data_IF_275173834347
#
_entry.id   IF_275173834347
#
_cell.length_a   1.000
_cell.length_b   1.000
_cell.length_c   1.000
_cell.angle_alpha   90.00
_cell.angle_beta   90.00
_cell.angle_gamma   90.00
#
_symmetry.space_group_name_H-M   'P 1'
#
loop_
_entity.id
_entity.type
_entity.pdbx_description
1 polymer ?
#
# COMPACT_ATOMS: atom_id res chain seq x y z
N UNK A 1 -8.28 23.06 -5.80
CA UNK A 1 -8.17 21.85 -5.02
C UNK A 1 -8.14 21.93 -3.37
N UNK A 2 -8.63 20.74 -2.75
CA UNK A 2 -8.66 20.65 -1.31
C UNK A 2 -7.63 19.51 -1.05
N UNK A 3 -6.61 19.58 -0.30
CA UNK A 3 -5.89 18.70 0.30
C UNK A 3 -5.61 18.53 1.69
N UNK A 4 -5.92 17.50 2.86
CA UNK A 4 -5.16 17.56 4.07
C UNK A 4 -4.88 15.46 3.92
N UNK A 5 -3.70 16.09 5.29
CA UNK A 5 -2.93 14.53 6.03
C UNK A 5 -4.47 14.62 6.92
N UNK A 6 -4.83 12.95 7.16
CA UNK A 6 -5.14 12.55 8.39
C UNK A 6 -4.75 12.43 8.99
N UNK A 7 -3.45 12.82 10.03
CA UNK A 7 -2.68 13.04 11.15
C UNK A 7 -3.35 12.26 12.85
N UNK A 8 -2.68 11.19 13.08
CA UNK A 8 -2.95 10.87 14.20
C UNK A 8 -2.40 10.98 15.99
N UNK A 9 -2.66 11.14 17.03
CA UNK A 9 -1.66 10.77 18.21
C UNK A 9 -0.43 9.92 18.09
N UNK A 10 -1.52 8.74 18.00
CA UNK A 10 -0.64 7.18 17.98
C UNK A 10 -1.76 6.52 17.05
N UNK A 11 -1.29 5.02 17.19
CA UNK A 11 -1.75 3.99 16.30
C UNK A 11 -3.18 3.67 16.86
N UNK A 12 -3.99 3.30 16.00
CA UNK A 12 -5.22 2.69 17.11
C UNK A 12 -6.45 4.18 16.92
N UNK A 13 -5.95 5.32 17.34
CA UNK A 13 -6.83 6.67 17.38
C UNK A 13 -8.06 7.03 16.58
N UNK A 14 -8.33 6.44 15.35
CA UNK A 14 -9.20 6.01 14.78
C UNK A 14 -9.18 6.70 13.02
N UNK A 15 -7.93 6.85 12.80
CA UNK A 15 -7.20 7.46 11.70
C UNK A 15 -8.38 6.85 10.77
N UNK A 16 -7.94 5.51 10.04
CA UNK A 16 -9.33 4.99 9.18
C UNK A 16 -10.05 5.17 9.29
N UNK A 17 -10.92 4.95 10.11
CA UNK A 17 -12.11 5.24 10.37
C UNK A 17 -12.65 7.07 9.79
N UNK A 18 -11.76 7.76 10.36
CA UNK A 18 -12.57 9.19 9.91
C UNK A 18 -11.82 9.62 8.38
N UNK A 19 -10.94 8.78 8.15
CA UNK A 19 -10.32 9.01 7.00
C UNK A 19 -11.24 8.37 5.82
N UNK A 20 -11.77 7.31 6.19
CA UNK A 20 -12.83 6.49 5.50
C UNK A 20 -14.15 7.38 5.38
N UNK A 21 -14.49 7.81 6.41
CA UNK A 21 -15.64 9.05 6.82
C UNK A 21 -15.33 9.74 5.89
N UNK A 22 -15.06 10.70 5.97
CA UNK A 22 -14.71 11.66 5.23
C UNK A 22 -14.37 11.75 3.31
N UNK A 23 -13.86 10.64 3.14
CA UNK A 23 -14.19 10.20 1.73
C UNK A 23 -15.55 9.81 1.33
N UNK A 24 -16.15 9.18 2.29
CA UNK A 24 -17.39 8.51 1.79
C UNK A 24 -18.44 9.41 2.13
N UNK A 25 -18.13 10.69 2.73
CA UNK A 25 -18.95 12.16 2.81
C UNK A 25 -18.80 12.98 1.34
N UNK A 26 -17.30 13.27 1.25
CA UNK A 26 -16.82 14.05 0.05
C UNK A 26 -17.28 13.17 -1.44
N UNK A 27 -17.81 11.74 -1.37
CA UNK A 27 -17.94 10.97 -2.47
C UNK A 27 -19.32 11.16 -2.82
N UNK A 28 -19.84 11.29 -1.82
CA UNK A 28 -21.57 10.78 -1.34
C UNK A 28 -22.34 12.46 -2.12
N UNK A 29 -21.55 13.45 -2.00
CA UNK A 29 -22.09 14.54 -2.56
C UNK A 29 -21.44 14.82 -4.10
N UNK A 30 -20.46 13.90 -4.55
CA UNK A 30 -20.52 13.85 -6.18
C UNK A 30 -19.02 14.49 -6.21
N UNK A 31 -18.42 15.12 -5.26
CA UNK A 31 -16.56 15.48 -5.27
C UNK A 31 -15.49 14.31 -6.00
N UNK A 32 -15.34 14.55 -6.41
CA UNK A 32 -13.81 13.28 -7.14
C UNK A 32 -12.61 13.55 -5.72
N UNK A 33 -12.36 12.53 -5.00
CA UNK A 33 -11.68 12.18 -4.11
C UNK A 33 -10.78 11.27 -4.78
N UNK A 34 -9.59 11.90 -4.31
CA UNK A 34 -8.40 11.08 -4.60
C UNK A 34 -7.61 10.72 -3.11
N UNK A 35 -7.67 9.21 -3.12
CA UNK A 35 -7.01 8.79 -1.73
C UNK A 35 -5.74 8.56 -1.66
N UNK A 36 -4.82 8.74 -0.54
CA UNK A 36 -3.71 8.46 -0.45
C UNK A 36 -3.67 7.62 0.86
N UNK A 37 -2.54 6.91 1.14
CA UNK A 37 -1.66 6.80 2.57
C UNK A 37 -0.39 6.53 2.19
N UNK A 38 -0.16 7.38 3.92
CA UNK A 38 1.30 6.78 4.27
C UNK A 38 1.74 5.58 4.45
N UNK A 39 2.88 5.12 4.07
CA UNK A 39 3.41 4.09 4.30
C UNK A 39 2.90 3.20 3.65
N UNK A 40 3.26 1.52 3.93
CA UNK A 40 3.74 0.63 3.37
C UNK A 40 2.43 -0.28 3.22
N UNK A 41 1.25 -0.02 3.31
CA UNK A 41 0.01 -0.69 3.97
C UNK A 41 -0.88 -0.77 2.37
N UNK A 42 -1.79 -2.04 2.65
CA UNK A 42 -2.57 -2.47 1.42
C UNK A 42 -3.92 -2.04 1.32
N UNK A 43 -3.74 -2.71 2.97
CA UNK A 43 -5.52 -2.98 3.54
C UNK A 43 -6.22 -1.48 3.32
N UNK A 44 -5.97 -0.48 4.26
CA UNK A 44 -6.35 0.80 4.05
C UNK A 44 -6.41 1.52 2.27
N UNK A 45 -5.31 1.16 1.73
CA UNK A 45 -5.51 1.80 0.22
C UNK A 45 -6.77 0.79 -0.41
N UNK A 46 -6.76 -0.48 -0.15
CA UNK A 46 -8.32 -1.29 -0.75
C UNK A 46 -9.61 -0.60 -0.42
N UNK A 47 -9.51 -0.14 1.22
CA UNK A 47 -10.58 0.49 2.00
C UNK A 47 -11.15 1.71 1.06
N UNK A 48 -10.49 2.42 1.03
CA UNK A 48 -10.16 3.98 0.26
C UNK A 48 -10.57 4.04 -0.82
N UNK A 49 -10.07 3.09 -1.98
CA UNK A 49 -10.61 2.21 -3.13
C UNK A 49 -11.81 2.40 -3.38
N UNK A 50 -12.41 1.74 -2.74
CA UNK A 50 -14.21 0.94 -2.58
C UNK A 50 -15.22 2.16 -2.07
N UNK A 51 -14.23 3.08 -1.08
CA UNK A 51 -15.26 3.93 -0.95
C UNK A 51 -15.31 5.38 -2.19
N UNK A 52 -13.82 5.72 -2.44
CA UNK A 52 -14.17 6.38 -3.39
C UNK A 52 -13.91 6.09 -5.09
N UNK A 53 -14.10 4.96 -5.44
CA UNK A 53 -13.97 4.68 -6.81
C UNK A 53 -12.77 4.49 -7.71
N UNK A 54 -11.52 5.43 -6.72
CA UNK A 54 -10.48 5.62 -6.84
C UNK A 54 -9.52 4.63 -6.58
N UNK A 55 -8.56 4.32 -7.05
CA UNK A 55 -7.27 3.42 -7.06
C UNK A 55 -6.39 4.48 -5.81
N UNK A 56 -6.23 4.41 -4.62
CA UNK A 56 -5.58 4.97 -3.57
C UNK A 56 -4.25 4.23 -4.19
N UNK A 57 -3.43 5.51 -3.38
CA UNK A 57 -1.92 5.31 -3.68
C UNK A 57 -1.04 5.37 -2.50
N UNK A 58 -0.19 4.79 -2.52
CA UNK A 58 1.08 4.63 -1.21
C UNK A 58 2.27 5.65 -1.42
N UNK A 59 2.30 6.80 -0.32
CA UNK A 59 3.35 7.89 -0.23
C UNK A 59 4.37 7.96 0.63
N UNK A 60 5.39 7.20 0.37
CA UNK A 60 6.23 6.50 1.49
C UNK A 60 7.32 7.77 1.69
N UNK A 61 7.96 7.87 2.89
CA UNK A 61 8.99 9.05 2.81
C UNK A 61 10.55 8.19 2.86
N UNK A 62 10.21 6.70 2.88
CA UNK A 62 11.30 6.08 3.06
C UNK A 62 11.89 5.13 1.67
N UNK A 63 10.85 4.61 1.02
CA UNK A 63 10.50 4.16 -0.19
C UNK A 63 11.20 4.90 -1.17
N UNK A 64 10.80 5.94 -1.22
CA UNK A 64 10.37 6.71 -2.21
C UNK A 64 11.06 7.83 -1.95
N UNK A 65 11.52 8.50 -2.98
CA UNK A 65 12.52 10.06 -2.89
C UNK A 65 11.21 11.21 -2.76
N UNK A 66 11.35 12.50 -2.09
CA UNK A 66 11.01 13.56 -2.39
C UNK A 66 10.01 13.68 -3.21
N UNK A 67 11.02 13.47 -4.49
CA UNK A 67 10.75 14.30 -5.90
C UNK A 67 9.30 12.99 -6.66
N UNK A 68 9.81 11.89 -6.26
CA UNK A 68 8.75 11.23 -6.26
C UNK A 68 6.90 10.98 -5.87
N UNK A 69 7.62 11.09 -4.88
CA UNK A 69 6.09 11.54 -3.63
C UNK A 69 5.36 12.48 -4.49
N UNK A 70 5.96 13.83 -4.58
CA UNK A 70 5.41 15.20 -5.07
C UNK A 70 4.75 15.10 -6.29
N UNK A 71 5.70 14.30 -7.37
CA UNK A 71 5.12 13.89 -8.67
C UNK A 71 3.55 13.05 -8.79
N UNK A 72 3.99 11.97 -7.70
CA UNK A 72 2.65 11.04 -7.83
C UNK A 72 1.75 12.11 -7.51
N UNK A 73 2.01 12.81 -6.00
CA UNK A 73 0.86 13.38 -5.80
C UNK A 73 -0.15 14.38 -6.49
N UNK A 74 1.13 14.94 -7.46
CA UNK A 74 0.77 16.35 -8.15
C UNK A 74 -0.16 15.38 -9.15
N UNK A 75 0.01 14.44 -10.07
CA UNK A 75 -0.09 13.88 -11.45
C UNK A 75 -1.69 13.29 -10.67
N UNK A 76 -2.00 12.26 -9.70
CA UNK A 76 -3.13 11.45 -9.07
C UNK A 76 -3.81 12.90 -8.88
N UNK A 77 -3.78 14.54 -8.17
CA UNK A 77 -4.32 15.37 -7.85
C UNK A 77 -4.78 16.42 -9.32
N UNK A 78 -4.66 16.29 -10.71
CA UNK A 78 -4.81 16.42 -11.81
C UNK A 78 -6.16 16.32 -12.04
N UNK A 79 -7.14 15.65 -12.14
CA UNK A 79 -8.33 15.46 -12.35
C UNK A 79 -9.62 14.88 -10.73
N UNK A 80 -8.54 15.32 -9.78
CA UNK A 80 -9.34 15.36 -8.56
C UNK A 80 -9.67 16.49 -8.11
N UNK A 81 -10.93 16.54 -7.36
CA UNK A 81 -11.49 17.78 -6.43
C UNK A 81 -10.88 17.81 -4.74
N UNK A 82 -10.62 17.10 -4.45
CA UNK A 82 -10.21 16.57 -3.25
C UNK A 82 -9.47 15.70 -3.61
N UNK A 83 -7.49 16.00 -2.76
CA UNK A 83 -7.20 14.73 -1.87
C UNK A 83 -6.95 14.49 -0.19
N UNK A 84 -7.64 13.57 0.23
CA UNK A 84 -7.37 12.94 1.52
C UNK A 84 -6.07 11.89 1.53
N UNK A 85 -5.42 12.29 2.45
CA UNK A 85 -4.09 11.44 2.83
C UNK A 85 -4.27 10.85 3.93
N UNK A 86 -4.45 9.58 4.37
CA UNK A 86 -4.36 8.99 5.78
C UNK A 86 -2.82 8.31 6.01
N UNK A 87 -2.80 9.04 7.44
CA UNK A 87 -1.49 8.62 7.55
C UNK A 87 -1.26 7.47 8.43
N UNK A 88 -0.03 7.40 8.75
CA UNK A 88 0.54 6.10 9.47
C UNK A 88 0.92 6.24 10.76
N UNK A 89 0.31 5.07 11.97
CA UNK A 89 0.96 5.31 13.56
C UNK A 89 0.29 6.57 13.71
N UNK A 90 1.46 7.41 14.91
CA UNK A 90 1.48 8.65 15.15
C UNK A 90 1.81 9.73 14.31
N UNK A 91 1.34 10.81 14.15
CA UNK A 91 1.78 12.03 13.15
C UNK A 91 3.57 12.01 12.91
N UNK A 92 4.26 11.79 14.08
CA UNK A 92 5.70 12.08 13.93
C UNK A 92 6.61 10.77 14.04
N UNK A 93 5.34 9.54 14.51
CA UNK A 93 6.12 8.09 14.68
C UNK A 93 6.45 7.91 12.97
N UNK A 94 7.68 7.27 13.16
CA UNK A 94 8.18 7.57 11.43
C UNK A 94 9.31 5.87 11.70
N UNK A 95 10.80 5.88 10.50
CA UNK A 95 11.46 4.73 11.22
C UNK A 95 12.21 4.70 12.33
N UNK A 96 12.75 5.27 12.74
CA UNK A 96 13.43 5.82 13.97
C UNK A 96 12.72 6.40 15.26
N UNK A 97 13.14 6.57 16.25
CA UNK A 97 13.00 7.57 17.27
C UNK A 97 13.55 8.50 17.43
N UNK A 98 14.83 9.35 16.08
CA UNK A 98 15.67 10.45 15.90
C UNK A 98 15.29 11.48 14.71
N UNK A 99 14.91 10.86 14.00
CA UNK A 99 14.79 11.08 12.57
C UNK A 99 13.41 11.25 12.15
N UNK A 100 13.10 12.30 11.26
CA UNK A 100 11.10 12.36 10.49
C UNK A 100 10.87 11.02 9.97
N UNK A 101 11.81 10.70 9.48
CA UNK A 101 12.40 9.84 7.77
C UNK A 101 10.88 8.71 8.30
N UNK A 102 9.74 8.93 7.19
CA UNK A 102 9.17 8.04 6.71
C UNK A 102 7.90 8.11 7.82
N UNK A 103 7.67 9.32 8.44
CA UNK A 103 6.73 9.81 9.25
C UNK A 103 5.61 10.26 8.63
N UNK A 104 4.29 10.77 8.84
CA UNK A 104 3.15 11.13 8.48
C UNK A 104 3.44 13.12 8.32
N UNK A 105 4.47 13.36 9.51
CA UNK A 105 4.83 15.25 9.63
C UNK A 105 5.80 15.26 8.58
N UNK A 106 6.32 14.37 8.11
CA UNK A 106 7.45 14.11 6.79
C UNK A 106 6.77 14.53 5.80
N UNK A 107 5.90 13.54 5.66
CA UNK A 107 5.22 13.91 4.17
C UNK A 107 4.22 15.01 3.92
N UNK A 108 3.52 15.21 5.32
CA UNK A 108 2.84 16.18 5.01
C UNK A 108 3.70 17.70 4.46
N UNK A 109 4.88 17.97 5.65
CA UNK A 109 5.95 19.17 4.88
C UNK A 109 6.13 19.03 3.35
N UNK A 110 6.92 17.70 2.77
CA UNK A 110 7.15 17.25 1.67
C UNK A 110 6.07 17.54 0.42
N UNK A 111 4.78 17.40 0.72
CA UNK A 111 3.52 17.87 -0.14
C UNK A 111 2.59 19.03 0.33
N UNK A 112 3.71 20.08 1.23
CA UNK A 112 2.95 21.27 1.60
C UNK A 112 1.52 21.31 1.78
N UNK A 113 0.99 20.22 2.49
CA UNK A 113 -0.41 19.73 2.71
C UNK A 113 -0.94 20.05 4.35
N UNK A 114 -1.96 20.85 4.43
CA UNK A 114 -1.67 20.58 6.07
C UNK A 114 -2.30 19.53 6.52
N UNK A 115 -2.12 19.68 8.24
CA UNK A 115 -2.94 17.96 8.68
C UNK A 115 -4.06 18.61 9.66
N UNK A 116 -5.10 17.78 9.53
CA UNK A 116 -6.25 17.18 10.76
C UNK A 116 -5.71 16.17 11.39
N UNK A 117 -5.69 16.94 12.31
CA UNK A 117 -4.83 15.86 13.90
C UNK A 117 -6.38 15.09 14.49
N UNK A 118 -6.64 13.44 14.50
CA UNK A 118 -7.44 13.02 15.49
C UNK A 118 -6.80 13.13 16.74
N UNK A 119 -7.29 12.99 17.92
CA UNK A 119 -7.37 12.85 19.03
C UNK A 119 -8.36 12.22 19.46
N UNK A 120 -7.94 10.70 20.34
CA UNK A 120 -9.02 9.94 21.02
C UNK A 120 -8.73 10.57 22.48
N UNK A 121 -10.01 11.24 22.51
CA UNK A 121 -10.74 11.95 23.89
C UNK A 121 -11.49 10.91 24.96
N UNK A 122 -11.36 9.41 24.47
CA UNK A 122 -12.19 8.29 25.45
C UNK A 122 -11.26 8.88 26.79
N UNK A 123 -12.10 9.30 27.73
CA UNK A 123 -11.57 8.97 28.93
C UNK A 123 -10.81 10.60 29.45
N UNK A 124 -10.64 11.40 28.39
CA UNK A 124 -9.96 12.86 28.34
C UNK A 124 -10.84 13.92 29.13
N UNK A 125 -10.32 15.47 29.91
CA UNK A 125 -11.33 16.05 30.07
C UNK A 125 -9.45 17.18 29.65
N UNK A 126 -9.44 18.19 30.94
CA UNK A 126 -8.69 19.22 30.37
C UNK A 126 -7.10 18.77 29.77
N UNK A 127 -7.00 17.79 29.85
CA UNK A 127 -5.63 17.04 29.50
C UNK A 127 -5.39 16.99 27.66
N UNK A 128 -6.49 16.82 27.32
CA UNK A 128 -7.09 16.97 25.65
C UNK A 128 -5.67 18.10 25.15
N UNK A 129 -5.79 19.20 26.03
CA UNK A 129 -5.17 20.26 25.31
C UNK A 129 -3.78 20.44 25.43
N UNK A 130 -3.22 20.02 26.79
CA UNK A 130 -1.92 19.40 27.08
C UNK A 130 -1.04 18.68 25.59
N UNK A 131 -2.17 17.70 25.38
CA UNK A 131 -1.78 16.72 24.16
C UNK A 131 -1.51 16.84 22.70
N UNK A 132 -2.82 18.53 22.53
CA UNK A 132 -3.16 18.81 21.22
C UNK A 132 -1.78 19.80 20.97
N UNK A 133 -1.81 20.89 22.58
CA UNK A 133 -0.61 21.54 22.24
C UNK A 133 0.70 20.64 22.08
N UNK A 134 1.01 19.93 22.62
CA UNK A 134 2.25 19.21 22.35
C UNK A 134 2.73 18.80 21.19
N UNK A 135 1.60 18.41 20.36
CA UNK A 135 1.34 18.20 18.81
C UNK A 135 1.77 19.39 18.17
N UNK A 136 1.26 20.71 18.61
CA UNK A 136 1.16 21.70 17.62
C UNK A 136 2.38 22.23 18.15
N UNK A 137 2.81 22.46 19.11
CA UNK A 137 4.28 23.17 19.14
C UNK A 137 5.28 22.14 18.64
N UNK A 138 5.74 20.71 18.46
CA UNK A 138 6.83 19.73 18.39
C UNK A 138 7.55 20.43 17.04
N UNK A 139 6.97 20.34 15.86
CA UNK A 139 7.10 20.88 14.86
C UNK A 139 6.49 22.30 14.20
N UNK A 140 7.54 23.01 14.31
CA UNK A 140 6.67 24.47 13.89
C UNK A 140 6.21 24.27 12.18
N UNK A 141 6.76 23.45 11.44
CA UNK A 141 7.37 23.34 9.77
C UNK A 141 5.82 22.46 9.74
N UNK A 142 5.19 22.16 10.29
CA UNK A 142 3.91 20.92 9.99
C UNK A 142 2.64 22.42 10.26
N UNK A 143 1.76 22.45 8.91
CA UNK A 143 0.80 23.28 8.58
C UNK A 143 -0.33 22.35 9.40
N UNK A 144 -1.32 23.32 9.73
CA UNK A 144 -2.73 22.92 10.62
C UNK A 144 -3.45 23.50 9.97
N UNK A 145 -4.71 22.13 9.80
CA UNK A 145 -5.86 22.78 9.78
C UNK A 145 -6.63 22.40 10.73
N UNK A 146 -6.44 22.00 11.64
CA UNK A 146 -7.63 21.76 12.60
C UNK A 146 -7.21 20.39 13.54
N UNK A 147 -8.46 19.96 14.65
CA UNK A 147 -8.39 18.99 15.58
C UNK A 147 -9.83 18.01 15.51
N UNK A 148 -9.47 17.12 15.09
CA UNK A 148 -11.40 16.02 15.14
C UNK A 148 -10.86 15.35 16.72
N UNK A 149 -11.59 15.67 17.47
CA UNK A 149 -11.85 14.76 18.97
C UNK A 149 -12.91 13.70 18.57
N UNK A 150 -11.99 12.25 18.80
CA UNK A 150 -12.59 10.72 18.34
C UNK A 150 -12.90 10.26 20.06
N UNK A 151 -13.86 9.54 19.89
CA UNK A 151 -14.20 8.68 20.86
C UNK A 151 -15.19 9.83 22.28
N UNK A 152 -15.45 10.79 21.80
CA UNK A 152 -16.27 11.49 22.66
C UNK A 152 -17.38 10.78 23.38
N UNK A 153 -17.53 10.97 24.62
CA UNK A 153 -18.81 10.38 25.00
C UNK A 153 -20.37 11.17 25.30
N UNK A 154 -19.96 12.74 25.11
CA UNK A 154 -21.46 13.09 24.94
C UNK A 154 -21.45 14.25 24.47
N UNK A 155 -22.60 15.33 23.90
CA UNK A 155 -22.44 17.33 24.11
C UNK A 155 -21.37 17.70 24.88
N UNK A 156 -22.27 17.21 26.08
CA UNK A 156 -21.31 18.07 27.36
C UNK A 156 -19.84 17.75 27.51
N UNK A 157 -19.51 16.32 27.12
CA UNK A 157 -18.24 16.23 27.80
C UNK A 157 -17.25 16.91 26.26
N UNK A 158 -18.14 16.81 25.21
CA UNK A 158 -17.02 17.91 23.79
C UNK A 158 -16.81 19.14 24.28
N UNK A 159 -18.37 20.10 25.14
CA UNK A 159 -18.29 21.36 25.47
C UNK A 159 -17.18 21.74 26.26
N UNK A 160 -16.81 20.37 27.38
CA UNK A 160 -15.93 20.44 28.63
C UNK A 160 -14.79 20.30 27.81
N UNK A 161 -13.92 19.49 26.71
CA UNK A 161 -13.20 19.71 26.11
C UNK A 161 -12.80 20.70 24.79
N UNK A 162 -13.94 21.32 24.47
CA UNK A 162 -13.52 22.83 23.42
C UNK A 162 -13.37 23.66 24.29
N UNK A 163 -14.02 24.07 25.76
CA UNK A 163 -13.80 25.28 26.50
C UNK A 163 -12.35 24.84 26.97
N UNK A 164 -11.61 23.68 27.27
CA UNK A 164 -10.09 23.33 27.79
C UNK A 164 -9.23 23.61 25.91
N UNK A 165 -9.81 23.06 24.89
CA UNK A 165 -8.71 23.43 23.91
C UNK A 165 -8.55 24.83 23.76
N UNK A 166 -10.18 25.68 23.40
CA UNK A 166 -9.71 26.84 23.43
C UNK A 166 -9.18 28.06 24.10
N UNK A 167 -8.66 27.47 25.67
CA UNK A 167 -8.29 28.13 26.30
C UNK A 167 -6.53 28.11 26.52
N UNK A 168 -6.27 26.97 25.56
CA UNK A 168 -4.63 26.65 25.85
C UNK A 168 -4.41 26.79 24.52
N UNK A 169 -5.06 26.36 23.71
CA UNK A 169 -4.15 26.42 21.99
C UNK A 169 -5.43 26.65 21.21
N UNK A 170 -5.99 28.29 20.97
CA UNK A 170 -7.24 29.09 20.33
C UNK A 170 -6.56 29.08 19.27
N UNK A 171 -5.18 28.96 18.58
CA UNK A 171 -5.33 29.39 17.44
C UNK A 171 -5.04 27.71 16.94
N UNK A 172 -5.19 26.54 17.09
CA UNK A 172 -5.98 25.34 16.30
C UNK A 172 -7.66 25.30 16.71
N UNK A 173 -8.30 25.30 14.75
CA UNK A 173 -10.01 25.03 15.06
C UNK A 173 -10.20 23.69 15.46
N UNK A 174 -10.96 23.41 16.24
CA UNK A 174 -11.37 22.37 16.53
C UNK A 174 -12.69 22.15 15.77
N UNK A 175 -12.35 21.47 14.27
CA UNK A 175 -13.28 21.09 12.95
C UNK A 175 -14.17 19.99 13.67
N UNK A 176 -14.34 19.38 14.98
CA UNK A 176 -15.37 18.85 15.32
C UNK A 176 -15.01 17.73 15.95
N UNK A 177 -16.64 16.56 16.24
CA UNK A 177 -15.83 15.19 16.92
C UNK A 177 -16.88 13.95 16.62
N UNK A 178 -16.28 13.31 16.69
CA UNK A 178 -17.30 12.06 16.84
C UNK A 178 -17.32 11.46 17.70
N UNK A 179 -18.69 10.95 18.15
CA UNK A 179 -19.23 10.32 19.38
C UNK A 179 -18.43 8.96 19.61
N UNK A 180 -18.41 7.91 20.22
CA UNK A 180 -18.04 6.65 20.49
C UNK A 180 -19.44 6.06 19.86
N UNK A 181 -18.99 5.69 18.92
CA UNK A 181 -19.71 5.02 17.55
C UNK A 181 -19.53 3.20 17.28
N UNK A 182 -20.00 2.02 18.03
CA UNK A 182 -19.47 0.90 17.44
C UNK A 182 -19.70 0.37 16.08
N UNK A 183 -20.69 0.95 15.88
CA UNK A 183 -21.00 0.60 14.36
C UNK A 183 -20.27 0.78 13.06
N UNK A 184 -19.16 1.87 13.22
CA UNK A 184 -17.99 2.40 12.71
C UNK A 184 -16.83 1.45 12.65
N UNK A 185 -16.80 0.94 14.38
CA UNK A 185 -15.68 -0.01 14.68
C UNK A 185 -15.46 -0.72 13.08
N UNK A 186 -14.28 -0.57 12.41
CA UNK A 186 -13.88 -1.87 11.29
C UNK A 186 -13.54 -2.75 12.47
N UNK A 187 -13.74 -4.31 11.78
CA UNK A 187 -13.43 -5.39 12.30
C UNK A 187 -11.59 -5.40 12.11
N UNK A 188 -11.34 -5.99 13.00
CA UNK A 188 -9.78 -6.46 13.26
C UNK A 188 -9.87 -7.42 13.37
N UNK A 189 -8.80 -8.43 12.60
CA UNK A 189 -8.95 -9.32 12.54
C UNK A 189 -7.29 -9.66 13.64
N UNK A 190 -6.79 -11.57 13.66
CA UNK A 190 -5.64 -11.62 14.24
C UNK A 190 -4.77 -10.97 13.24
N UNK A 191 -4.75 -10.86 12.21
CA UNK A 191 -3.37 -10.18 11.41
C UNK A 191 -4.03 -8.69 10.86
N UNK A 192 -4.72 -8.35 11.26
CA UNK A 192 -5.02 -6.51 11.04
C UNK A 192 -6.26 -6.36 11.15
N UNK A 193 -6.31 -5.24 9.91
CA UNK A 193 -7.94 -4.91 9.64
C UNK A 193 -8.43 -5.91 8.18
N UNK A 194 -9.60 -6.15 8.38
CA UNK A 194 -10.24 -6.79 7.42
C UNK A 194 -9.99 -6.68 6.04
N UNK A 195 -9.73 -6.94 4.82
CA UNK A 195 -9.53 -6.52 3.32
C UNK A 195 -10.60 -5.92 3.13
N UNK A 196 -10.42 -4.74 1.91
CA UNK A 196 -11.68 -4.72 1.60
C UNK A 196 -12.67 -5.65 0.60
N UNK A 197 -12.38 -6.57 0.29
CA UNK A 197 -13.48 -7.80 -0.17
C UNK A 197 -14.28 -8.05 0.72
N UNK A 198 -13.77 -8.42 2.09
CA UNK A 198 -14.57 -8.92 3.50
C UNK A 198 -15.13 -8.02 4.28
N UNK A 199 -14.82 -6.90 3.84
CA UNK A 199 -15.00 -5.28 4.79
C UNK A 199 -16.48 -5.47 4.90
N UNK A 200 -17.16 -5.07 6.20
CA UNK A 200 -18.14 -4.69 6.43
C UNK A 200 -18.88 -2.96 5.87
N UNK A 201 -17.63 -2.82 5.12
CA UNK A 201 -18.05 -1.13 4.45
C UNK A 201 -19.10 -1.66 3.32
N UNK A 202 -20.42 -2.03 3.90
CA UNK A 202 -21.29 -1.83 2.87
C UNK A 202 -22.44 -0.30 2.89
N UNK A 203 -23.52 -0.33 1.96
CA UNK A 203 -23.97 0.87 2.15
C UNK A 203 -24.93 1.18 3.49
N UNK A 204 -24.79 0.52 4.74
CA UNK A 204 -25.06 1.17 5.98
C UNK A 204 -23.93 1.50 6.55
N UNK A 205 -23.25 1.44 6.38
CA UNK A 205 -21.57 1.98 7.40
C UNK A 205 -21.40 3.09 6.17
N UNK A 206 -21.62 3.14 5.05
CA UNK A 206 -21.60 4.51 4.28
C UNK A 206 -22.30 5.14 4.40
N UNK A 207 -23.52 4.73 4.79
CA UNK A 207 -24.55 5.92 5.23
C UNK A 207 -24.26 6.63 6.75
N UNK A 208 -24.30 6.04 7.52
CA UNK A 208 -24.15 6.14 9.02
C UNK A 208 -22.25 7.12 8.78
N UNK A 209 -21.70 6.39 8.37
CA UNK A 209 -20.18 8.01 7.96
C UNK A 209 -20.78 8.83 7.69
N UNK A 210 -21.66 9.12 6.35
CA UNK A 210 -22.10 10.48 5.91
C UNK A 210 -22.40 11.35 7.27
N UNK A 211 -23.26 10.51 7.87
CA UNK A 211 -24.33 11.38 8.42
C UNK A 211 -23.69 11.79 9.92
N UNK A 212 -22.68 10.96 10.23
CA UNK A 212 -21.66 11.70 11.46
C UNK A 212 -21.04 12.52 10.99
N UNK A 213 -20.31 12.74 9.70
CA UNK A 213 -19.60 14.11 9.47
C UNK A 213 -20.66 15.30 8.98
N UNK A 214 -21.65 14.97 8.52
CA UNK A 214 -22.69 15.77 8.25
C UNK A 214 -22.96 16.52 9.49
N UNK A 215 -23.51 15.99 10.85
CA UNK A 215 -24.02 16.07 12.20
C UNK A 215 -22.65 16.43 12.69
N UNK A 216 -21.42 16.12 12.59
CA UNK A 216 -20.51 16.46 13.96
C UNK A 216 -19.36 17.02 13.52
N UNK A 217 -18.54 17.16 11.77
CA UNK A 217 -17.69 17.87 11.60
C UNK A 217 -18.33 19.03 10.90
N UNK A 218 -17.48 20.68 11.07
CA UNK A 218 -17.41 21.94 10.30
C UNK A 218 -16.69 21.62 9.29
N UNK A 219 -17.38 21.05 7.98
CA UNK A 219 -17.24 21.11 6.55
C UNK A 219 -16.69 22.32 6.12
N UNK A 220 -17.33 23.10 6.26
CA UNK A 220 -16.94 24.48 6.16
C UNK A 220 -15.93 25.22 6.46
N UNK A 221 -15.40 25.37 8.00
CA UNK A 221 -14.02 25.39 8.09
C UNK A 221 -12.91 24.37 7.61
N UNK A 222 -13.54 22.88 7.74
CA UNK A 222 -11.74 21.67 6.88
C UNK A 222 -11.83 22.34 5.82
N UNK A 223 -12.81 23.04 4.35
CA UNK A 223 -12.84 23.06 3.36
C UNK A 223 -12.04 24.50 3.17
N UNK A 224 -12.41 25.69 4.00
CA UNK A 224 -11.18 26.95 3.92
C UNK A 224 -9.92 26.92 4.49
N UNK A 225 -9.60 26.00 5.07
CA UNK A 225 -8.15 25.92 5.30
C UNK A 225 -7.85 24.55 4.73
N UNK A 226 -8.71 24.01 4.13
CA UNK A 226 -7.30 22.97 3.22
C UNK A 226 -7.24 23.04 1.45
N UNK A 227 -7.41 24.19 1.45
CA UNK A 227 -6.95 24.81 0.00
C UNK A 227 -5.59 24.85 -0.53
N UNK A 228 -4.96 23.62 -1.23
CA UNK A 228 -4.42 23.87 -1.50
C UNK A 228 -3.76 24.25 -3.33
N UNK A 229 -2.80 25.63 -3.21
CA UNK A 229 -2.59 26.56 -4.49
C UNK A 229 -2.34 25.48 -5.54
N UNK A 230 -1.28 24.11 -5.10
CA UNK A 230 -0.35 23.57 -6.14
C UNK A 230 -0.91 23.56 -7.34
N UNK A 231 -2.11 22.47 -6.80
CA UNK A 231 -3.19 21.89 -8.22
C UNK A 231 -3.02 22.95 -9.56
N UNK A 232 -3.19 24.56 -9.21
CA UNK A 232 -3.35 24.99 -10.93
C UNK A 232 -2.16 25.27 -11.03
N UNK A 233 -0.35 24.88 -10.94
CA UNK A 233 0.77 25.06 -11.38
C UNK A 233 0.89 24.06 -12.53
N UNK A 234 0.74 24.37 -13.93
CA UNK A 234 0.53 23.34 -15.17
C UNK A 234 1.87 22.82 -14.99
N UNK A 235 2.15 21.97 -16.00
CA UNK A 235 3.37 21.02 -16.05
C UNK A 235 3.90 20.07 -15.12
N UNK A 236 2.94 18.89 -14.99
CA UNK A 236 4.00 18.03 -14.30
C UNK A 236 4.23 16.85 -15.09
N UNK A 237 5.38 16.66 -14.96
CA UNK A 237 6.22 15.74 -15.87
C UNK A 237 5.60 14.16 -16.32
N UNK A 238 5.06 13.63 -17.18
CA UNK A 238 4.98 12.53 -17.37
C UNK A 238 5.74 11.32 -16.39
N UNK A 239 5.08 10.46 -16.21
CA UNK A 239 5.98 9.25 -15.32
C UNK A 239 7.06 8.58 -16.64
N UNK A 240 6.82 8.56 -17.77
CA UNK A 240 8.18 8.64 -18.76
C UNK A 240 9.29 9.27 -18.36
N UNK A 241 8.68 10.31 -18.03
CA UNK A 241 9.78 11.25 -17.78
C UNK A 241 11.03 11.72 -16.83
N UNK A 242 9.80 10.82 -15.51
CA UNK A 242 10.83 10.38 -14.49
C UNK A 242 11.84 9.50 -14.26
N UNK A 243 11.70 8.46 -15.14
CA UNK A 243 12.68 7.55 -15.37
C UNK A 243 13.53 8.62 -16.54
N UNK A 244 13.61 9.43 -17.15
CA UNK A 244 14.32 10.22 -18.13
C UNK A 244 15.06 10.94 -17.69
N UNK A 245 14.59 12.25 -16.80
CA UNK A 245 15.96 12.80 -15.23
C UNK A 245 16.98 11.93 -14.99
N UNK A 246 16.26 11.22 -14.17
CA UNK A 246 17.17 9.98 -13.86
C UNK A 246 18.46 9.30 -14.57
N UNK A 247 18.15 9.25 -16.02
CA UNK A 247 18.67 8.15 -16.86
C UNK A 247 18.75 9.41 -18.30
N UNK A 248 19.51 10.92 -17.80
CA UNK A 248 20.07 11.60 -18.63
C UNK A 248 21.83 10.83 -19.31
N UNK A 249 22.49 9.78 -18.89
CA UNK A 249 23.72 9.14 -19.03
C UNK A 249 23.70 7.63 -19.91
N UNK A 250 22.42 7.16 -20.17
CA UNK A 250 22.42 6.36 -21.36
C UNK A 250 21.08 6.09 -22.28
N UNK A 251 21.62 6.33 -23.72
CA UNK A 251 21.01 6.00 -24.76
C UNK A 251 19.98 5.05 -25.15
N UNK A 252 18.76 4.76 -24.39
CA UNK A 252 17.83 3.64 -24.98
C UNK A 252 17.57 3.83 -26.23
N UNK A 253 17.66 3.18 -27.20
CA UNK A 253 17.25 2.70 -28.57
C UNK A 253 15.51 2.27 -27.92
N UNK A 254 14.65 3.03 -28.64
CA UNK A 254 13.77 2.58 -29.40
C UNK A 254 12.93 1.52 -28.95
N UNK A 255 11.76 2.00 -28.31
CA UNK A 255 10.35 1.00 -28.10
C UNK A 255 9.75 1.87 -28.68
N UNK A 256 8.79 1.50 -29.21
CA UNK A 256 7.49 2.22 -29.72
C UNK A 256 6.36 2.94 -29.16
N UNK A 257 5.92 3.52 -29.22
CA UNK A 257 4.81 3.94 -28.09
C UNK A 257 3.12 3.77 -28.29
N UNK A 258 2.80 2.56 -29.32
CA UNK A 258 1.62 2.84 -29.28
C UNK A 258 0.65 1.41 -29.21
N UNK A 259 1.87 0.38 -29.14
CA UNK A 259 0.62 -1.44 -29.62
C UNK A 259 1.46 -1.96 -27.96
N UNK A 260 0.77 -2.42 -27.22
CA UNK A 260 1.45 -3.20 -26.12
C UNK A 260 2.30 -4.50 -26.26
N UNK A 261 3.55 -4.48 -26.18
CA UNK A 261 4.70 -5.21 -26.59
C UNK A 261 4.42 -6.44 -25.64
N UNK A 262 3.99 -6.92 -24.95
CA UNK A 262 4.09 -7.87 -24.19
C UNK A 262 2.62 -7.83 -23.39
N UNK A 263 2.11 -8.99 -22.94
CA UNK A 263 0.93 -9.24 -22.01
C UNK A 263 1.75 -9.85 -21.02
N UNK A 264 0.71 -9.57 -19.46
CA UNK A 264 0.74 -9.96 -18.14
C UNK A 264 -0.04 -10.30 -17.49
N UNK A 265 -0.28 -11.60 -16.96
CA UNK A 265 -1.24 -11.77 -16.33
C UNK A 265 -1.10 -11.69 -15.06
N UNK A 266 -1.96 -11.08 -14.17
CA UNK A 266 -1.95 -10.75 -12.94
C UNK A 266 -2.78 -11.07 -11.66
N UNK A 267 -2.56 -12.50 -11.16
CA UNK A 267 -3.72 -12.38 -10.34
C UNK A 267 -3.97 -11.08 -9.33
N UNK A 268 -5.91 -11.06 -9.40
CA UNK A 268 -6.40 -9.86 -8.75
C UNK A 268 -7.85 -10.35 -8.02
N UNK A 269 -7.55 -10.92 -6.86
CA UNK A 269 -9.10 -11.36 -5.96
C UNK A 269 -8.48 -11.09 -4.70
N UNK A 270 -9.61 -11.33 -3.89
CA UNK A 270 -9.45 -11.51 -2.29
C UNK A 270 -8.12 -12.32 -1.48
N UNK A 271 -7.50 -13.27 -2.15
CA UNK A 271 -6.43 -14.15 -2.07
C UNK A 271 -4.89 -13.05 -2.62
N UNK A 272 -5.20 -12.64 -3.49
CA UNK A 272 -4.08 -11.35 -4.10
C UNK A 272 -4.42 -10.37 -4.62
N UNK A 273 -4.29 -9.07 -2.98
CA UNK A 273 -4.96 -7.92 -3.34
C UNK A 273 -3.71 -6.87 -2.85
N UNK A 274 -2.58 -7.37 -3.13
CA UNK A 274 -1.64 -6.54 -2.09
C UNK A 274 -0.55 -6.32 -3.51
N UNK A 275 -0.89 -5.01 -4.12
CA UNK A 275 -0.41 -4.37 -5.25
C UNK A 275 -0.20 -2.70 -5.12
N UNK A 276 1.16 -2.58 -5.28
CA UNK A 276 1.00 -0.88 -5.28
C UNK A 276 0.67 -0.97 -6.60
N UNK A 277 0.04 -0.37 -6.65
CA UNK A 277 -0.68 0.47 -7.91
C UNK A 277 0.32 0.89 -9.06
N UNK A 278 0.90 1.81 -8.43
CA UNK A 278 2.44 2.46 -8.96
C UNK A 278 2.88 1.35 -9.70
N UNK A 279 3.47 -0.08 -9.32
CA UNK A 279 3.95 -1.03 -10.01
C UNK A 279 3.17 -1.53 -11.55
N UNK A 280 1.91 -1.40 -11.56
CA UNK A 280 1.16 -1.82 -12.52
C UNK A 280 1.05 -0.75 -14.24
N UNK A 281 1.52 0.70 -12.83
CA UNK A 281 1.40 1.96 -14.20
C UNK A 281 2.84 1.58 -14.71
N UNK A 282 3.65 1.51 -13.93
CA UNK A 282 5.29 1.46 -14.66
C UNK A 282 4.94 -0.02 -15.57
N UNK A 283 4.13 -1.04 -15.16
CA UNK A 283 4.63 -1.74 -16.37
C UNK A 283 3.76 -1.63 -17.89
N UNK A 284 2.63 -0.77 -17.43
CA UNK A 284 1.97 -0.37 -18.33
C UNK A 284 2.72 0.57 -19.34
N UNK A 285 3.12 1.73 -18.77
CA UNK A 285 4.03 2.64 -19.12
C UNK A 285 5.80 1.87 -19.93
N UNK A 286 6.04 0.47 -19.56
CA UNK A 286 6.96 -0.03 -20.06
C UNK A 286 6.43 -0.42 -21.37
N UNK A 287 4.82 -0.64 -21.54
CA UNK A 287 4.64 -1.33 -22.81
C UNK A 287 4.15 -2.71 -22.41
N UNK A 288 3.35 -2.47 -20.85
CA UNK A 288 2.43 -4.43 -21.15
C UNK A 288 1.07 -3.77 -20.90
N UNK A 289 0.70 -4.70 -21.55
CA UNK A 289 -0.96 -5.23 -21.42
C UNK A 289 -1.58 -6.01 -20.35
N UNK A 290 -2.10 -5.47 -19.22
CA UNK A 290 -2.09 -6.25 -18.17
C UNK A 290 -3.79 -6.87 -18.21
N UNK A 291 -3.42 -8.17 -18.24
CA UNK A 291 -4.51 -8.49 -17.67
C UNK A 291 -4.79 -10.04 -16.50
N UNK A 292 -5.98 -9.05 -16.12
CA UNK A 292 -6.20 -9.86 -14.19
C UNK A 292 -7.21 -10.70 -14.37
N UNK A 293 -7.19 -11.88 -13.70
CA UNK A 293 -7.80 -12.67 -13.69
C UNK A 293 -8.30 -13.23 -12.22
N UNK A 294 -8.65 -14.30 -11.75
CA UNK A 294 -9.19 -14.35 -10.34
C UNK A 294 -8.90 -15.73 -9.93
N UNK A 295 -8.10 -16.73 -9.15
CA UNK A 295 -7.86 -17.63 -8.90
C UNK A 295 -8.98 -18.37 -7.96
N UNK A 296 -9.29 -17.34 -7.15
CA UNK A 296 -10.21 -17.27 -6.13
C UNK A 296 -11.74 -17.31 -6.53
N UNK A 297 -11.60 -17.13 -7.51
CA UNK A 297 -13.24 -17.10 -8.59
C UNK A 297 -13.14 -18.71 -9.25
N UNK A 298 -12.38 -19.07 -9.45
CA UNK A 298 -11.94 -20.53 -10.54
C UNK A 298 -11.14 -19.93 -11.36
N UNK A 299 -10.87 -18.87 -12.01
CA UNK A 299 -10.43 -18.44 -12.95
C UNK A 299 -9.43 -18.73 -13.40
N UNK A 300 -8.73 -19.51 -14.48
CA UNK A 300 -7.68 -20.02 -15.00
C UNK A 300 -6.51 -18.80 -15.46
N UNK A 301 -5.30 -19.39 -15.86
CA UNK A 301 -4.65 -18.08 -16.75
C UNK A 301 -5.04 -17.39 -17.70
N UNK A 302 -4.91 -16.69 -18.64
CA UNK A 302 -5.37 -16.30 -19.73
C UNK A 302 -4.37 -16.93 -20.45
N UNK A 303 -4.91 -17.00 -21.65
CA UNK A 303 -3.95 -17.57 -22.61
C UNK A 303 -3.24 -16.41 -23.36
N UNK A 304 -2.20 -16.79 -24.15
CA UNK A 304 -1.50 -15.56 -24.99
C UNK A 304 -0.65 -14.92 -24.23
N UNK A 305 -0.33 -15.13 -22.56
CA UNK A 305 0.85 -14.43 -21.94
C UNK A 305 2.22 -14.31 -22.36
N UNK A 306 2.81 -13.58 -22.07
CA UNK A 306 4.22 -13.13 -22.11
C UNK A 306 5.21 -13.88 -20.50
N UNK A 307 4.12 -13.13 -19.32
CA UNK A 307 3.88 -13.54 -18.10
C UNK A 307 3.22 -13.33 -17.06
N UNK A 308 3.44 -14.27 -15.78
CA UNK A 308 2.53 -14.10 -14.65
C UNK A 308 2.89 -13.33 -13.61
N UNK A 309 2.08 -12.80 -13.33
CA UNK A 309 2.38 -12.38 -11.81
C UNK A 309 1.19 -12.69 -10.22
N UNK A 310 1.85 -13.04 -9.24
CA UNK A 310 0.94 -13.33 -8.27
C UNK A 310 1.57 -12.81 -7.21
N UNK A 311 0.80 -11.43 -6.78
CA UNK A 311 1.05 -10.09 -5.46
C UNK A 311 0.52 -11.16 -4.41
N UNK A 312 0.96 -10.30 -3.30
CA UNK A 312 0.46 -10.44 -1.89
C UNK A 312 -0.98 -10.65 -1.67
N UNK A 313 -0.92 -10.91 -0.35
CA UNK A 313 -2.26 -11.25 -0.20
C UNK A 313 -2.77 -11.90 1.13
N UNK A 314 -3.42 -12.74 1.06
CA UNK A 314 -4.05 -13.47 2.43
C UNK A 314 -4.49 -14.90 1.68
N UNK A 315 -3.84 -15.65 0.86
CA UNK A 315 -4.28 -17.16 0.50
C UNK A 315 -4.15 -18.20 1.28
N UNK A 316 -3.93 -17.93 2.64
CA UNK A 316 -4.09 -18.65 3.33
C UNK A 316 -5.79 -18.25 4.27
N UNK A 317 -6.24 -17.58 4.24
CA UNK A 317 -8.03 -17.06 4.20
C UNK A 317 -8.64 -17.82 3.00
N UNK A 318 -8.11 -18.24 2.11
CA UNK A 318 -8.88 -18.66 1.02
C UNK A 318 -8.63 -20.15 0.85
N UNK A 319 -7.55 -20.66 1.27
CA UNK A 319 -7.26 -22.20 1.08
C UNK A 319 -7.92 -23.19 0.52
N UNK A 320 -9.46 -23.30 0.86
CA UNK A 320 -10.39 -24.56 0.22
C UNK A 320 -10.54 -24.10 -1.07
N UNK A 321 -11.31 -22.82 -1.41
CA UNK A 321 -11.29 -22.48 -2.68
C UNK A 321 -9.93 -22.42 -3.91
N UNK A 322 -8.88 -22.24 -3.06
CA UNK A 322 -7.96 -21.58 -3.72
C UNK A 322 -7.72 -23.41 -4.49
N UNK A 323 -7.58 -24.24 -3.37
CA UNK A 323 -7.09 -25.50 -3.66
C UNK A 323 -8.11 -26.21 -4.66
N UNK A 324 -9.42 -25.67 -4.86
CA UNK A 324 -10.10 -26.59 -5.70
C UNK A 324 -9.66 -25.96 -7.21
N UNK A 325 -8.93 -25.03 -7.17
CA UNK A 325 -8.96 -24.57 -8.75
C UNK A 325 -7.68 -25.68 -9.44
N UNK A 326 -7.62 -26.55 -9.64
CA UNK A 326 -6.67 -27.25 -10.01
C UNK A 326 -6.34 -26.86 -11.52
N UNK A 327 -6.90 -26.06 -12.32
CA UNK A 327 -6.56 -26.05 -13.47
C UNK A 327 -5.59 -24.61 -13.50
N UNK A 328 -5.99 -23.67 -12.79
CA UNK A 328 -4.89 -22.99 -11.98
C UNK A 328 -3.59 -23.21 -11.69
N UNK A 329 -3.61 -23.96 -11.09
CA UNK A 329 -2.54 -24.67 -10.64
C UNK A 329 -1.57 -25.68 -11.99
N UNK A 330 -2.33 -26.40 -12.77
CA UNK A 330 -1.98 -26.79 -13.49
C UNK A 330 -1.21 -25.46 -14.91
N UNK A 331 -1.92 -24.34 -14.96
CA UNK A 331 -1.56 -23.41 -15.97
C UNK A 331 0.04 -23.21 -15.00
N UNK A 332 0.12 -22.41 -14.02
CA UNK A 332 1.09 -22.17 -13.61
C UNK A 332 2.33 -23.37 -13.51
N UNK A 333 2.34 -25.04 -13.30
CA UNK A 333 3.04 -25.60 -13.18
C UNK A 333 3.07 -25.57 -15.43
N UNK A 334 2.47 -25.86 -16.34
CA UNK A 334 2.68 -25.34 -17.13
C UNK A 334 3.66 -23.75 -17.90
N UNK A 335 3.57 -23.19 -17.21
CA UNK A 335 4.11 -21.44 -17.26
C UNK A 335 5.43 -22.06 -16.95
N UNK A 336 5.69 -22.26 -16.07
CA UNK A 336 6.84 -22.31 -15.33
C UNK A 336 7.63 -23.64 -16.59
N UNK A 337 7.25 -24.98 -17.01
CA UNK A 337 7.60 -25.87 -17.73
C UNK A 337 8.24 -25.21 -19.41
N UNK A 338 7.38 -24.17 -19.94
CA UNK A 338 7.52 -23.61 -21.03
C UNK A 338 8.58 -22.30 -20.78
N UNK A 339 8.90 -22.65 -19.19
CA UNK A 339 9.45 -21.21 -18.95
C UNK A 339 9.22 -19.73 -19.12
N UNK A 340 7.57 -20.14 -19.46
CA UNK A 340 7.16 -18.44 -19.18
C UNK A 340 7.69 -17.91 -17.44
N UNK A 341 8.05 -16.36 -17.70
CA UNK A 341 8.43 -15.87 -16.30
C UNK A 341 7.02 -15.79 -15.61
N UNK A 342 7.18 -15.62 -14.10
CA UNK A 342 6.35 -16.46 -13.04
C UNK A 342 7.06 -15.21 -12.12
N UNK A 343 6.52 -14.03 -11.66
CA UNK A 343 7.49 -13.00 -10.40
C UNK A 343 6.12 -13.16 -9.35
N UNK A 344 6.88 -13.41 -8.09
CA UNK A 344 5.44 -14.17 -6.93
C UNK A 344 6.38 -13.16 -5.62
N UNK A 345 5.29 -12.61 -4.95
CA UNK A 345 5.36 -11.80 -3.95
C UNK A 345 4.58 -12.13 -2.37
N UNK A 346 5.13 -12.58 -1.37
CA UNK A 346 4.56 -12.63 -0.18
C UNK A 346 3.25 -13.98 -0.57
N UNK A 347 1.81 -13.53 -0.32
CA UNK A 347 1.12 -14.61 -1.15
C UNK A 347 1.31 -15.46 -2.42
N UNK A 348 1.71 -15.11 -3.22
CA UNK A 348 2.09 -15.39 -4.44
C UNK A 348 3.39 -16.52 -4.58
N UNK A 349 4.14 -16.29 -3.33
CA UNK A 349 5.52 -17.17 -3.31
C UNK A 349 4.77 -18.35 -2.76
N UNK A 350 3.54 -18.29 -1.73
CA UNK A 350 2.94 -19.52 -1.02
C UNK A 350 2.04 -20.02 -1.72
N UNK A 351 1.53 -19.36 -2.97
CA UNK A 351 1.11 -20.39 -3.57
C UNK A 351 1.50 -21.11 -4.74
N UNK A 352 3.18 -20.84 -4.94
CA UNK A 352 3.81 -21.28 -5.76
C UNK A 352 4.56 -22.50 -4.78
N UNK A 353 4.57 -22.50 -3.52
CA UNK A 353 4.85 -23.52 -2.63
C UNK A 353 4.18 -25.03 -3.19
N UNK A 354 5.08 -25.82 -2.59
CA UNK A 354 4.34 -27.51 -2.54
C UNK A 354 2.91 -27.25 -1.82
N UNK A 355 3.19 -27.25 -0.93
CA UNK A 355 1.73 -26.55 0.09
C UNK A 355 2.08 -25.26 1.40
N UNK A 356 0.55 -25.01 1.84
CA UNK A 356 0.88 -23.92 2.90
C UNK A 356 -0.16 -25.06 4.15
N UNK A 357 0.84 -25.12 4.56
CA UNK A 357 0.10 -25.66 6.33
C UNK A 357 -0.22 -24.22 6.99
N UNK A 358 -1.62 -24.74 7.38
CA UNK A 358 -2.23 -23.69 8.00
C UNK A 358 -2.12 -23.90 9.51
N UNK A 359 -3.07 -23.16 10.30
CA UNK A 359 -3.06 -22.63 12.05
C UNK A 359 -3.51 -23.90 12.87
N UNK A 360 -3.86 -25.51 11.85
CA UNK A 360 -4.09 -26.50 12.90
C UNK A 360 -3.39 -27.73 12.25
N UNK A 361 -2.27 -27.30 11.67
CA UNK A 361 -1.37 -28.27 11.06
C UNK A 361 -1.98 -28.79 9.72
N UNK A 362 -3.12 -28.72 8.94
CA UNK A 362 -3.57 -29.27 7.92
C UNK A 362 -2.74 -28.50 6.54
N UNK A 363 -2.18 -29.36 6.01
CA UNK A 363 -1.62 -29.30 4.62
C UNK A 363 -2.65 -28.60 3.32
N UNK A 364 -2.43 -28.25 2.62
CA UNK A 364 -3.59 -27.23 1.67
C UNK A 364 -2.14 -27.95 0.37
N UNK A 365 -2.69 -28.73 -1.10
CA UNK A 365 -1.50 -28.47 -1.72
C UNK A 365 -1.45 -26.96 -2.75
N UNK A 366 -0.53 -26.72 -2.77
CA UNK A 366 -0.35 -25.57 -4.10
C UNK A 366 0.15 -26.07 -5.04
N UNK A 367 0.52 -25.07 -6.02
CA UNK A 367 1.08 -25.36 -7.51
C UNK A 367 2.68 -26.18 -7.63
N UNK A 368 3.21 -26.06 -6.67
CA UNK A 368 4.30 -27.60 -6.14
C UNK A 368 5.41 -27.09 -7.65
N UNK A 369 5.40 -25.46 -7.73
CA UNK A 369 6.66 -25.11 -8.61
C UNK A 369 7.74 -24.56 -8.05
N UNK A 370 7.40 -24.25 -6.81
CA UNK A 370 9.07 -23.66 -5.69
C UNK A 370 8.86 -25.23 -4.79
N UNK A 371 10.08 -26.00 -4.26
CA UNK A 371 10.38 -27.46 -3.84
C UNK A 371 10.22 -27.55 -2.34
N UNK A 372 9.51 -26.40 -1.97
CA UNK A 372 9.62 -26.40 -0.73
C UNK A 372 8.20 -25.92 -0.04
N UNK A 373 7.72 -26.05 1.53
CA UNK A 373 5.88 -25.71 1.36
C UNK A 373 6.78 -24.66 2.57
N UNK A 374 4.64 -23.85 2.96
CA UNK A 374 4.96 -22.84 3.55
C UNK A 374 4.20 -22.74 4.87
N UNK A 375 4.55 -22.72 5.95
CA UNK A 375 3.66 -22.80 6.64
C UNK A 375 3.25 -21.32 7.68
N UNK A 376 1.91 -21.47 8.32
CA UNK A 376 1.24 -20.15 9.09
C UNK A 376 1.47 -20.24 10.58
N UNK A 377 2.18 -19.08 10.93
CA UNK A 377 2.39 -19.10 12.30
C UNK A 377 1.62 -18.25 13.15
N UNK A 378 1.71 -18.17 14.44
CA UNK A 378 0.37 -17.63 15.50
C UNK A 378 1.23 -16.13 15.91
N UNK A 379 2.18 -15.50 15.72
CA UNK A 379 3.33 -14.66 15.60
C UNK A 379 3.80 -14.32 14.31
N UNK A 380 3.55 -12.82 14.16
CA UNK A 380 4.31 -12.04 13.27
C UNK A 380 5.74 -12.46 12.82
N UNK A 381 6.12 -13.18 11.92
CA UNK A 381 7.32 -13.64 11.17
C UNK A 381 8.44 -12.44 11.18
N UNK A 382 7.98 -11.57 10.37
CA UNK A 382 8.34 -10.25 9.96
C UNK A 382 7.82 -9.04 9.32
N UNK A 383 8.53 -7.93 9.92
CA UNK A 383 7.59 -6.40 9.58
C UNK A 383 8.61 -5.54 9.44
N UNK A 384 8.98 -4.67 8.61
CA UNK A 384 9.51 -3.57 8.49
C UNK A 384 10.18 -2.86 7.04
N UNK A 385 10.74 -2.27 6.90
CA UNK A 385 11.23 -1.68 5.28
C UNK A 385 12.53 -2.83 5.31
N UNK A 386 12.45 -2.52 3.66
CA UNK A 386 14.00 -3.31 3.48
C UNK A 386 14.61 -2.99 1.95
N UNK A 387 15.77 -3.12 1.94
CA UNK A 387 16.52 -2.88 0.76
C UNK A 387 16.73 -4.10 0.00
N UNK A 388 16.50 -4.38 -1.45
CA UNK A 388 16.92 -5.70 -1.70
C UNK A 388 17.76 -5.23 -2.60
N UNK A 389 19.05 -5.89 -2.81
CA UNK A 389 20.24 -5.74 -3.77
C UNK A 389 20.48 -7.42 -4.32
N UNK A 390 19.99 -7.20 -6.15
CA UNK A 390 20.19 -8.33 -6.88
C UNK A 390 21.56 -8.92 -6.99
N UNK A 391 21.86 -10.25 -5.97
CA UNK A 391 23.11 -10.71 -6.00
C UNK A 391 23.80 -11.57 -7.44
N UNK A 392 22.68 -11.29 -8.57
CA UNK A 392 22.58 -12.12 -9.57
C UNK A 392 22.12 -11.44 -10.91
N UNK A 393 22.35 -11.68 -11.77
CA UNK A 393 20.82 -11.04 -13.13
C UNK A 393 19.81 -11.92 -13.06
N UNK A 394 18.59 -11.65 -13.42
CA UNK A 394 17.11 -11.68 -13.39
C UNK A 394 16.13 -11.10 -14.02
N UNK A 395 14.59 -11.34 -14.23
CA UNK A 395 13.95 -10.72 -14.80
C UNK A 395 13.93 -9.33 -14.13
N UNK A 396 14.49 -9.48 -13.31
CA UNK A 396 14.03 -7.25 -12.97
C UNK A 396 15.77 -6.61 -12.61
N UNK A 397 16.37 -7.84 -13.55
CA UNK A 397 17.40 -6.40 -13.86
C UNK A 397 18.92 -7.27 -13.68
N UNK A 398 20.11 -6.45 -14.03
CA UNK A 398 21.17 -7.30 -13.53
C UNK A 398 21.97 -7.53 -12.65
N UNK A 399 22.40 -8.25 -12.22
CA UNK A 399 23.16 -8.38 -10.58
C UNK A 399 23.66 -6.63 -10.14
N UNK A 400 23.51 -6.32 -8.53
CA UNK A 400 23.25 -5.16 -8.35
C UNK A 400 22.49 -4.17 -8.63
N UNK A 401 21.76 -4.36 -9.36
CA UNK A 401 20.03 -3.86 -9.39
C UNK A 401 19.60 -3.77 -7.64
N UNK A 402 19.14 -2.02 -7.23
CA UNK A 402 18.57 -2.29 -5.99
C UNK A 402 17.32 -1.77 -5.90
N UNK A 403 16.54 -2.35 -5.21
CA UNK A 403 15.15 -1.80 -4.85
C UNK A 403 14.93 -1.56 -3.37
N UNK A 404 13.90 -0.82 -3.06
CA UNK A 404 12.82 -0.66 -1.78
C UNK A 404 11.72 -1.15 -1.45
N UNK A 405 11.55 -1.87 -0.09
CA UNK A 405 10.27 -2.45 -0.42
C UNK A 405 10.21 -2.85 1.02
N UNK A 406 9.37 -4.10 1.82
CA UNK A 406 9.26 -4.28 2.63
C UNK A 406 7.91 -5.32 2.95
N UNK A 407 8.63 -6.12 4.10
CA UNK A 407 8.23 -7.40 4.50
C UNK A 407 6.86 -7.23 5.72
N UNK A 408 6.02 -7.76 5.69
CA UNK A 408 5.10 -8.36 6.40
C UNK A 408 4.61 -9.40 6.53
N UNK A 409 4.68 -10.54 6.45
CA UNK A 409 4.07 -11.91 7.08
C UNK A 409 3.95 -12.86 8.49
N UNK A 410 3.07 -13.56 8.34
CA UNK A 410 2.51 -14.58 9.50
C UNK A 410 3.37 -15.83 9.04
N UNK A 411 3.93 -16.17 7.91
CA UNK A 411 4.56 -17.39 6.99
C UNK A 411 5.67 -17.55 7.12
N UNK A 412 6.57 -19.26 7.11
CA UNK A 412 7.57 -19.35 6.84
C UNK A 412 7.88 -20.24 6.01
N UNK A 413 8.64 -20.49 5.28
CA UNK A 413 9.12 -21.82 4.63
C UNK A 413 9.65 -23.29 5.47
N UNK A 414 8.98 -24.07 5.43
CA UNK A 414 9.63 -24.89 5.60
C UNK A 414 9.99 -26.32 4.56
N UNK A 415 10.47 -27.22 4.81
CA UNK A 415 11.23 -28.82 4.45
C UNK A 415 11.91 -27.78 3.33
N UNK A 416 12.77 -27.18 3.61
CA UNK A 416 14.20 -26.25 2.14
C UNK A 416 14.79 -27.61 1.97
N UNK A 417 15.50 -28.13 3.31
CA UNK A 417 16.71 -28.33 2.95
C UNK A 417 16.61 -30.18 2.13
N UNK A 418 15.32 -30.61 2.14
CA UNK A 418 14.98 -31.65 1.30
C UNK A 418 15.18 -31.66 -0.46
N UNK A 419 15.10 -30.65 -0.95
CA UNK A 419 14.86 -30.50 -1.84
C UNK A 419 15.64 -29.00 -3.13
N UNK A 420 16.50 -28.68 -2.39
CA UNK A 420 16.92 -27.30 -2.88
C UNK A 420 18.01 -27.10 -3.52
N UNK A 421 18.43 -28.13 -4.63
CA UNK A 421 19.65 -28.31 -5.30
C UNK A 421 19.55 -27.48 -6.70
N UNK A 422 18.26 -27.23 -7.01
CA UNK A 422 17.64 -26.25 -8.15
C UNK A 422 17.17 -24.53 -7.90
N UNK A 423 16.90 -24.50 -6.56
CA UNK A 423 16.28 -23.33 -6.42
C UNK A 423 17.80 -22.36 -5.51
N UNK A 424 18.26 -20.98 -6.40
CA UNK A 424 18.69 -20.12 -5.96
C UNK A 424 18.12 -19.26 -5.14
N UNK A 425 19.00 -18.61 -4.23
CA UNK A 425 18.81 -17.14 -3.40
C UNK A 425 19.13 -15.97 -4.18
N UNK A 426 18.63 -15.04 -4.56
CA UNK A 426 19.31 -14.22 -5.52
C UNK A 426 19.58 -12.84 -4.97
N UNK A 427 18.67 -12.63 -3.89
CA UNK A 427 18.23 -11.25 -3.08
C UNK A 427 19.20 -11.24 -1.77
N UNK A 428 20.29 -10.22 -1.67
CA UNK A 428 20.93 -9.81 -0.74
C UNK A 428 20.30 -8.81 -0.45
N UNK A 429 19.14 -8.96 1.20
CA UNK A 429 17.99 -8.24 2.05
C UNK A 429 18.71 -7.76 2.96
N UNK A 430 18.59 -6.47 2.94
CA UNK A 430 19.07 -5.87 4.62
C UNK A 430 18.26 -4.71 4.79
N UNK A 431 17.97 -4.57 6.31
CA UNK A 431 17.04 -3.77 7.20
C UNK A 431 18.21 -2.47 7.27
N UNK A 432 17.13 -1.32 7.09
CA UNK A 432 18.12 0.40 7.35
C UNK A 432 19.05 0.35 8.16
N UNK A 433 19.37 -0.54 9.16
CA UNK A 433 20.50 -0.27 10.41
C UNK A 433 21.44 -1.10 9.82
N UNK A 434 21.48 -1.25 8.48
CA UNK A 434 22.80 -1.90 8.06
C UNK A 434 23.68 -3.27 8.26
N UNK A 435 23.54 -3.57 9.81
CA UNK A 435 23.65 -4.93 10.32
C UNK A 435 23.71 -6.02 10.15
N UNK A 436 22.25 -6.59 9.35
CA UNK A 436 22.05 -7.67 8.78
C UNK A 436 21.68 -8.14 7.43
N UNK A 437 22.54 -8.81 6.77
CA UNK A 437 21.95 -9.05 5.24
C UNK A 437 21.79 -10.64 5.39
N UNK A 438 20.67 -10.67 5.04
CA UNK A 438 20.16 -12.35 4.79
C UNK A 438 19.69 -12.62 3.25
N UNK A 439 19.69 -14.04 3.00
CA UNK A 439 19.85 -14.76 1.54
C UNK A 439 17.99 -14.75 1.07
N UNK A 440 17.62 -14.36 0.44
CA UNK A 440 15.92 -14.18 0.26
C UNK A 440 15.88 -14.65 -1.40
N UNK A 441 15.30 -14.53 -2.14
CA UNK A 441 14.42 -14.38 -3.29
C UNK A 441 14.55 -15.40 -4.03
N UNK A 442 13.98 -16.51 -4.12
CA UNK A 442 13.89 -17.69 -4.54
C UNK A 442 13.79 -17.80 -6.36
N UNK A 443 14.62 -18.23 -6.87
CA UNK A 443 14.24 -18.46 -7.92
C UNK A 443 15.04 -19.81 -8.74
N UNK A 444 13.52 -20.35 -9.67
CA UNK A 444 14.30 -21.40 -10.45
C UNK A 444 13.62 -21.05 -11.82
N UNK A 445 14.98 -21.39 -12.39
CA UNK A 445 14.27 -21.27 -13.93
C UNK A 445 14.35 -19.82 -14.39
N UNK A 446 12.96 -18.97 -14.83
CA UNK A 446 12.55 -18.19 -15.08
C UNK A 446 11.41 -17.72 -13.81
N UNK A 447 11.25 -18.44 -12.97
CA UNK A 447 10.28 -18.11 -12.04
C UNK A 447 11.57 -17.34 -10.87
N UNK A 448 10.56 -16.12 -10.28
CA UNK A 448 11.02 -15.54 -8.93
C UNK A 448 10.42 -15.23 -8.05
N UNK A 449 10.33 -15.60 -7.14
CA UNK A 449 9.31 -15.35 -6.18
C UNK A 449 10.42 -15.16 -4.30
N UNK A 450 9.32 -14.01 -3.68
CA UNK A 450 10.01 -13.30 -2.69
C UNK A 450 8.75 -13.06 -1.68
N UNK A 451 9.33 -12.79 -0.30
CA UNK A 451 8.12 -12.62 0.49
C UNK A 451 8.46 -10.72 0.92
N UNK A 452 9.40 -10.22 0.66
CA UNK A 452 9.36 -8.82 -0.16
C UNK A 452 8.32 -8.08 -1.08
N UNK A 453 7.66 -7.44 -0.40
CA UNK A 453 6.58 -6.23 -1.15
C UNK A 453 7.85 -5.59 -2.11
N UNK A 454 7.82 -5.12 -2.65
CA UNK A 454 8.74 -4.07 -3.82
C UNK A 454 8.22 -3.02 -4.28
N UNK A 455 8.34 -1.44 -3.92
CA UNK A 455 7.76 -0.74 -4.78
C UNK A 455 9.03 -0.32 -5.96
N UNK A 456 8.31 -0.41 -7.30
CA UNK A 456 8.98 -0.16 -7.99
C UNK A 456 9.68 1.49 -8.51
N UNK A 457 8.84 2.37 -7.77
CA UNK A 457 9.25 3.74 -7.61
C UNK A 457 10.23 4.22 -7.43
N UNK A 458 10.68 3.33 -5.86
CA UNK A 458 12.73 3.39 -5.16
C UNK A 458 13.31 2.47 -6.99
N UNK A 459 12.86 2.38 -8.24
CA UNK A 459 13.95 2.04 -8.98
C UNK A 459 13.62 2.39 -10.07
N UNK A 460 12.93 2.64 -10.96
CA UNK A 460 11.85 2.92 -12.63
C UNK A 460 12.55 1.94 -13.50
N UNK A 461 13.90 1.29 -13.36
CA UNK A 461 14.63 0.23 -14.48
C UNK A 461 13.91 -0.74 -14.46
N UNK A 462 13.18 -1.15 -12.90
CA UNK A 462 12.70 -2.82 -13.05
C UNK A 462 11.97 -3.14 -13.86
N UNK A 463 10.77 -1.96 -13.87
CA UNK A 463 9.36 -2.74 -14.87
C UNK A 463 10.32 -3.08 -16.11
N UNK A 464 11.14 -1.51 -16.66
CA UNK A 464 11.70 -1.66 -17.49
C UNK A 464 12.23 -2.94 -18.25
N UNK A 465 12.62 -3.31 -16.94
CA UNK A 465 13.98 -4.59 -17.20
C UNK A 465 13.17 -5.51 -17.97
N UNK A 466 11.95 -5.64 -16.81
CA UNK A 466 10.79 -6.82 -17.05
C UNK A 466 10.66 -6.96 -18.28
N UNK A 467 10.07 -6.06 -18.68
CA UNK A 467 9.74 -6.18 -19.82
C UNK A 467 10.55 -6.25 -20.91
N UNK A 468 11.44 -5.13 -21.24
CA UNK A 468 12.57 -5.75 -21.99
C UNK A 468 12.90 -7.54 -22.19
N UNK A 469 12.88 -8.25 -20.74
CA UNK A 469 13.08 -9.25 -20.83
C UNK A 469 11.99 -10.61 -21.40
N UNK A 470 11.11 -9.65 -21.68
CA UNK A 470 9.96 -10.88 -21.64
C UNK A 470 10.00 -10.67 -23.41
N UNK A 471 10.21 -8.99 -23.96
CA UNK A 471 9.88 -8.98 -25.13
C UNK A 471 11.14 -9.50 -26.01
N UNK A 472 12.26 -9.79 -25.45
CA UNK A 472 13.55 -10.60 -25.79
C UNK A 472 13.39 -11.85 -25.84
N UNK A 473 12.61 -12.53 -24.99
CA UNK A 473 12.41 -14.15 -24.66
C UNK A 473 11.38 -14.32 -26.05
N UNK A 474 10.23 -13.59 -25.90
CA UNK A 474 9.17 -13.89 -27.00
C UNK A 474 9.56 -13.76 -28.51
N UNK A 475 11.27 -13.18 -28.32
CA UNK A 475 11.74 -12.78 -30.07
C UNK A 475 12.67 -14.07 -30.14
N UNK A 476 12.75 -15.05 -29.02
CA UNK A 476 13.94 -16.04 -29.23
C UNK A 476 13.33 -17.44 -29.35
N UNK A 477 11.48 -17.02 -29.55
CA UNK A 477 10.60 -18.42 -29.63
C UNK A 477 10.78 -18.62 -30.97
#
# INVERSE_FOLDING_TARGET
MNAFVVGGTHSGVGKTTIALALMAFFSSKGIKVQPFKVGPDFIDPGLHSRVTGKASRNLDGWMLSRAYNQMLFDRCCRVAEMAIIEGVMGLYDGFDGKSEDGSTAQMAKWLDVPVVLIVDAQSMARSVAAVVHGFTTFDPEVKWAGVILNRVGSKEHFEYLREALSSAVPHIPILGWIPRERSLTLPERHLGLVTAHESSLDRSWIALAVELVERFIDVEALLSRTRNPRSNSGSVAPLESYGHELLQEQESENLPPNDPCVRIAVARDEAFCFYYEDNLDFLRASGADICFFSPVGGESIPNGIDAVILGGGYPEMHLERLSQNESFFTDLRKCFSLGIPIYAECGGLMTLSQFIEDWDGKKWPMAGVLPFGTRMLKRRKALGYVEVKLSRDSILGPAGTCVRGHEFHYSEICNREAHSANVETIYEVSRRKGDTVWQEGYRIGTVLASYVHQHWGSNPEIPRNFVSFLVRKRNAL
#
